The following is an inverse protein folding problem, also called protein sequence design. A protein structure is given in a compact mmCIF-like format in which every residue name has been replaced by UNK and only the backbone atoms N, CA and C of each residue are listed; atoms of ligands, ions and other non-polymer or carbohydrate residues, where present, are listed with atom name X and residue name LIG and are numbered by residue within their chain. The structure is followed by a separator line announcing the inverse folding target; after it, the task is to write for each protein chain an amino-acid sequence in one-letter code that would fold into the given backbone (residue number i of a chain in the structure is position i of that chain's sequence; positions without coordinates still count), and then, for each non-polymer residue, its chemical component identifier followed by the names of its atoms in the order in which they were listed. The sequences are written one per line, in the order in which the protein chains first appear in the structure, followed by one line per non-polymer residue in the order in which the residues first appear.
data_IF_575237469801
#
_entry.id   IF_575237469801
#
_cell.length_a   1.000
_cell.length_b   1.000
_cell.length_c   1.000
_cell.angle_alpha   90.00
_cell.angle_beta   90.00
_cell.angle_gamma   90.00
#
_symmetry.space_group_name_H-M   'P 1'
#
loop_
_entity.id
_entity.type
_entity.pdbx_description
1 polymer ?
#
# COMPACT_ATOMS: atom_id res chain seq x y z
N UNK A 1 -8.48 11.83 0.69
CA UNK A 1 -8.85 11.49 2.53
C UNK A 1 -7.24 11.88 3.22
N UNK A 2 -5.97 10.90 2.81
CA UNK A 2 -4.70 11.24 3.93
C UNK A 2 -3.89 11.70 3.49
N UNK A 3 -3.65 11.86 1.86
CA UNK A 3 -2.87 12.56 1.25
C UNK A 3 -3.37 14.14 1.34
N UNK A 4 -4.77 14.46 1.33
CA UNK A 4 -5.36 16.16 2.04
C UNK A 4 -4.68 16.42 3.68
N UNK A 5 -4.87 14.84 4.19
CA UNK A 5 -4.01 15.25 5.74
C UNK A 5 -2.91 15.36 5.91
N UNK A 6 -1.76 15.37 5.10
CA UNK A 6 -0.86 15.34 4.48
C UNK A 6 -0.53 16.51 4.49
N UNK A 7 -1.03 17.05 3.27
CA UNK A 7 -0.94 18.64 2.85
C UNK A 7 -1.23 19.95 3.99
N UNK A 8 -2.42 18.93 4.83
CA UNK A 8 -3.10 20.27 5.86
C UNK A 8 -1.68 20.01 6.93
N UNK A 9 -1.01 19.19 6.97
CA UNK A 9 0.29 19.13 7.90
C UNK A 9 -0.44 18.32 9.59
N UNK A 10 -1.84 18.20 9.39
CA UNK A 10 -2.07 17.45 10.01
C UNK A 10 -1.87 15.64 10.91
N UNK A 11 -1.34 15.55 9.47
CA UNK A 11 -0.52 14.08 9.76
C UNK A 11 1.05 14.13 9.33
N UNK A 12 1.95 14.06 10.33
CA UNK A 12 3.38 14.08 10.46
C UNK A 12 3.93 12.57 9.35
N UNK A 13 4.09 13.78 7.82
CA UNK A 13 5.31 13.14 7.13
C UNK A 13 6.78 12.19 7.63
N UNK A 14 6.79 12.79 8.87
CA UNK A 14 8.47 12.12 9.40
C UNK A 14 7.83 11.06 9.82
N UNK A 15 6.66 10.86 10.62
CA UNK A 15 5.71 9.48 11.42
C UNK A 15 5.89 8.58 10.27
N UNK A 16 4.95 9.38 9.54
CA UNK A 16 4.43 8.01 8.19
C UNK A 16 5.88 7.52 7.82
N UNK A 17 6.75 8.03 7.29
CA UNK A 17 8.24 7.65 6.73
C UNK A 17 8.34 6.55 7.59
N UNK A 18 8.88 6.77 9.00
CA UNK A 18 9.32 5.60 10.30
C UNK A 18 8.42 4.78 10.02
N UNK A 19 7.01 4.96 9.82
CA UNK A 19 6.36 3.59 9.77
C UNK A 19 5.78 2.53 9.07
N UNK A 20 6.78 3.52 7.71
CA UNK A 20 5.59 2.69 6.56
C UNK A 20 7.31 2.60 4.98
N UNK A 21 8.41 2.80 5.88
CA UNK A 21 9.64 3.19 5.23
C UNK A 21 10.12 1.65 4.78
N UNK A 22 9.75 0.74 5.44
CA UNK A 22 9.99 -0.93 5.31
C UNK A 22 9.28 -1.26 4.06
N UNK A 23 8.23 -1.05 4.13
CA UNK A 23 7.14 -1.70 3.35
C UNK A 23 7.42 -0.84 1.74
N UNK A 24 8.35 -0.39 1.72
CA UNK A 24 8.58 0.07 0.70
C UNK A 24 9.94 0.08 0.28
N UNK A 25 10.14 -1.55 0.88
CA UNK A 25 12.31 -1.71 1.02
C UNK A 25 12.80 -0.56 0.65
N UNK A 26 13.20 0.41 1.74
CA UNK A 26 14.42 1.11 2.50
C UNK A 26 14.70 0.77 3.12
N UNK A 27 16.10 0.87 3.02
CA UNK A 27 16.97 0.76 4.23
C UNK A 27 17.26 1.91 5.53
N UNK A 28 17.70 1.48 6.30
CA UNK A 28 17.84 2.65 7.65
C UNK A 28 18.34 3.91 7.08
N UNK A 29 19.37 3.78 6.36
CA UNK A 29 20.43 4.49 5.64
C UNK A 29 19.37 5.80 4.46
N UNK A 30 18.55 4.77 3.89
CA UNK A 30 17.81 5.80 3.17
C UNK A 30 16.63 6.64 3.83
N UNK A 31 15.87 5.70 4.61
CA UNK A 31 15.17 6.95 5.43
C UNK A 31 15.86 8.06 6.31
N UNK A 32 16.84 7.20 6.67
CA UNK A 32 17.36 8.40 7.95
C UNK A 32 17.94 9.97 6.54
N UNK A 33 18.84 9.26 5.75
CA UNK A 33 19.14 10.09 4.37
C UNK A 33 17.91 11.70 3.98
N UNK A 34 16.30 10.71 4.08
CA UNK A 34 15.47 11.68 3.98
C UNK A 34 14.83 12.31 4.98
N UNK A 35 14.94 11.98 6.33
CA UNK A 35 14.71 12.50 7.36
C UNK A 35 15.65 13.57 7.65
N UNK A 36 16.88 13.34 7.49
CA UNK A 36 17.97 14.69 7.29
C UNK A 36 17.49 15.66 6.59
N UNK A 37 17.36 15.56 5.08
CA UNK A 37 16.93 16.41 4.52
C UNK A 37 15.05 17.04 5.04
N UNK A 38 14.24 16.43 4.99
CA UNK A 38 13.56 16.99 5.70
C UNK A 38 13.75 17.92 7.17
N UNK A 39 14.65 17.66 7.63
CA UNK A 39 15.16 18.14 8.53
C UNK A 39 16.09 19.71 8.50
N UNK A 40 16.94 19.35 7.79
CA UNK A 40 17.45 20.48 7.20
C UNK A 40 16.87 21.44 6.03
N UNK A 41 16.12 21.33 5.34
CA UNK A 41 14.83 22.16 4.96
C UNK A 41 13.78 22.83 5.47
N UNK A 42 13.37 22.39 6.34
CA UNK A 42 12.94 23.10 7.68
C UNK A 42 13.54 23.73 8.29
N UNK A 43 14.72 23.79 8.48
CA UNK A 43 15.97 24.93 9.21
C UNK A 43 16.47 26.06 8.12
N UNK A 44 16.58 25.76 7.08
CA UNK A 44 17.49 26.21 5.61
C UNK A 44 16.34 26.49 4.83
N UNK A 45 16.67 27.66 3.85
CA UNK A 45 16.14 27.64 2.46
C UNK A 45 16.97 27.02 1.43
N UNK A 46 18.19 26.12 2.02
CA UNK A 46 19.34 25.93 1.06
C UNK A 46 19.41 24.25 0.15
N UNK A 47 19.30 24.19 -0.64
CA UNK A 47 19.25 22.79 -0.90
C UNK A 47 20.43 21.78 -0.11
N UNK A 48 20.01 21.33 0.44
CA UNK A 48 20.82 19.79 0.90
C UNK A 48 21.18 19.12 0.20
N UNK A 49 22.59 19.20 0.23
CA UNK A 49 23.78 18.31 -0.63
C UNK A 49 24.14 17.47 -0.14
N UNK A 50 24.48 16.08 -0.85
CA UNK A 50 25.60 15.11 0.05
C UNK A 50 26.94 15.27 0.99
N UNK A 51 27.56 16.40 0.07
CA UNK A 51 28.27 17.16 1.27
C UNK A 51 27.68 17.68 2.62
N UNK A 52 26.55 18.73 3.00
CA UNK A 52 26.25 18.76 3.91
C UNK A 52 26.08 17.23 4.60
N UNK A 53 25.07 16.63 4.28
CA UNK A 53 24.65 15.63 5.04
C UNK A 53 25.53 14.50 5.52
N UNK A 54 26.99 14.45 4.75
CA UNK A 54 27.65 13.70 5.68
C UNK A 54 28.34 14.36 6.79
N UNK A 55 28.39 15.78 7.36
CA UNK A 55 28.37 16.21 8.67
C UNK A 55 27.88 16.08 9.21
N UNK A 56 26.72 15.55 9.39
CA UNK A 56 25.45 14.57 10.56
C UNK A 56 24.96 13.06 10.22
N UNK A 57 25.73 12.43 9.09
CA UNK A 57 25.73 10.80 9.19
C UNK A 57 27.28 10.54 9.30
N UNK A 58 27.21 9.08 9.50
CA UNK A 58 28.47 8.39 9.71
C UNK A 58 28.29 7.81 8.06
N UNK A 59 28.38 8.72 7.09
CA UNK A 59 28.63 7.71 5.88
C UNK A 59 28.92 9.19 5.01
N UNK A 60 29.83 8.93 4.01
CA UNK A 60 30.38 9.45 3.20
C UNK A 60 29.53 10.59 2.30
N UNK A 61 29.95 11.56 1.61
CA UNK A 61 29.04 11.90 0.71
C UNK A 61 28.88 10.89 -0.63
N UNK A 62 30.20 10.10 -1.15
CA UNK A 62 29.67 9.19 -2.29
C UNK A 62 28.68 8.15 -1.64
N UNK A 63 28.62 7.95 -0.61
CA UNK A 63 27.63 6.85 -0.49
C UNK A 63 26.22 7.66 0.04
N UNK A 64 25.79 8.82 0.17
CA UNK A 64 24.77 9.35 0.34
C UNK A 64 24.62 9.78 -0.84
N UNK A 65 25.50 10.03 -1.77
CA UNK A 65 24.82 10.40 -3.33
C UNK A 65 24.19 8.84 -3.85
N UNK A 66 25.07 7.91 -3.74
CA UNK A 66 24.28 6.67 -4.14
C UNK A 66 23.09 6.39 -3.79
N UNK A 67 23.37 6.13 -2.25
CA UNK A 67 21.66 6.11 -1.96
C UNK A 67 20.65 6.83 -2.36
N UNK A 68 20.74 8.28 -2.82
CA UNK A 68 19.53 9.19 -3.46
C UNK A 68 19.73 8.71 -5.18
N UNK A 69 20.60 8.34 -5.60
CA UNK A 69 20.44 7.44 -6.99
C UNK A 69 19.53 6.50 -6.81
N UNK A 70 19.41 5.68 -6.06
CA UNK A 70 19.09 4.28 -5.44
C UNK A 70 17.19 4.72 -5.17
N UNK A 71 17.13 5.74 -4.62
CA UNK A 71 15.81 6.02 -4.55
C UNK A 71 15.12 7.19 -5.54
N UNK A 72 15.92 7.73 -6.55
CA UNK A 72 15.49 7.98 -7.59
C UNK A 72 15.32 6.90 -8.87
N UNK A 73 16.07 5.85 -8.76
CA UNK A 73 15.83 5.06 -9.53
C UNK A 73 14.51 4.22 -9.21
N UNK A 74 14.20 3.93 -8.13
CA UNK A 74 12.70 3.51 -7.31
C UNK A 74 11.80 4.66 -7.64
N UNK A 75 12.13 5.76 -8.61
CA UNK A 75 11.37 6.91 -8.18
C UNK A 75 10.17 6.94 -7.08
N UNK A 76 11.01 7.30 -5.57
CA UNK A 76 10.62 7.21 -4.44
C UNK A 76 11.00 9.27 -4.59
N UNK A 77 11.97 9.08 -5.25
CA UNK A 77 12.33 10.95 -4.90
C UNK A 77 12.49 11.73 -6.69
N UNK A 78 12.75 12.88 -6.50
CA UNK A 78 12.86 13.22 -8.04
C UNK A 78 14.02 14.68 -7.88
N UNK A 79 15.41 14.45 -7.91
CA UNK A 79 16.23 15.97 -7.52
C UNK A 79 15.55 16.20 -8.59
N UNK A 80 15.64 17.69 -8.03
CA UNK A 80 15.41 18.91 -8.88
C UNK A 80 16.80 19.99 -8.44
N UNK A 81 16.26 21.49 -9.19
CA UNK A 81 18.02 22.00 -9.38
C UNK A 81 17.80 22.44 -7.99
N UNK A 82 16.50 22.88 -7.03
CA UNK A 82 17.16 23.55 -5.67
C UNK A 82 16.46 22.96 -4.74
N UNK A 83 15.85 21.64 -4.42
CA UNK A 83 15.69 20.83 -3.45
C UNK A 83 15.37 19.77 -4.27
N UNK A 84 15.10 18.99 -3.16
CA UNK A 84 14.35 17.13 -3.21
C UNK A 84 13.01 16.88 -3.10
N UNK A 85 12.67 16.10 -4.05
CA UNK A 85 10.85 16.04 -3.99
C UNK A 85 10.62 14.80 -3.57
N UNK A 86 9.88 15.02 -2.62
CA UNK A 86 9.54 13.34 -1.99
C UNK A 86 8.10 13.20 -2.43
N UNK A 87 7.30 13.56 -2.83
CA UNK A 87 6.07 13.80 -3.31
C UNK A 87 5.06 12.05 -3.83
N UNK A 88 6.79 11.14 -4.71
CA UNK A 88 5.83 10.04 -5.04
C UNK A 88 6.10 8.92 -4.12
N UNK A 89 7.54 9.31 -2.76
CA UNK A 89 7.51 8.60 -1.83
C UNK A 89 5.79 8.67 -0.72
N UNK A 90 5.88 9.93 -0.93
CA UNK A 90 4.38 9.91 0.14
C UNK A 90 3.75 9.56 -0.40
N UNK A 91 3.09 9.93 -2.05
CA UNK A 91 2.04 9.31 -2.47
C UNK A 91 2.27 7.40 -2.41
N UNK A 92 2.69 7.22 -2.41
CA UNK A 92 3.63 5.62 -1.89
C UNK A 92 3.37 5.29 -0.79
N UNK A 93 3.59 5.77 -0.20
CA UNK A 93 3.13 5.70 1.46
C UNK A 93 1.42 6.11 1.42
N UNK A 94 1.04 7.03 1.40
CA UNK A 94 -0.39 7.32 1.32
C UNK A 94 -1.01 5.91 0.69
N UNK A 95 -0.85 5.50 -0.35
CA UNK A 95 -1.63 3.95 -0.38
C UNK A 95 -1.44 3.30 -0.27
N UNK A 96 0.05 2.96 0.98
CA UNK A 96 -0.16 1.75 1.62
C UNK A 96 -0.75 1.93 2.82
N UNK A 97 -0.98 2.90 3.40
CA UNK A 97 -2.17 2.91 4.16
C UNK A 97 -3.39 3.16 4.30
N UNK A 98 -3.77 3.54 3.04
CA UNK A 98 -5.15 3.43 2.80
C UNK A 98 -5.33 1.81 2.74
N UNK A 99 -5.03 1.12 1.97
CA UNK A 99 -4.73 -0.97 1.90
C UNK A 99 -4.60 -0.96 3.11
N UNK A 100 -3.90 -0.54 3.88
CA UNK A 100 -3.99 -1.35 5.79
C UNK A 100 -5.20 -0.78 5.84
N UNK A 101 -5.62 0.39 5.94
CA UNK A 101 -6.95 0.88 6.81
C UNK A 101 -8.25 0.09 6.08
N UNK A 102 -8.41 -0.52 4.70
CA UNK A 102 -9.33 -1.06 4.33
C UNK A 102 -9.17 -2.41 4.77
N UNK A 103 -8.39 -3.14 4.81
CA UNK A 103 -7.96 -4.57 5.02
C UNK A 103 -8.66 -4.49 6.92
N UNK A 104 -8.28 -3.27 7.42
CA UNK A 104 -8.90 -3.44 8.87
C UNK A 104 -10.32 -3.09 8.95
N UNK A 105 -10.68 -2.58 8.05
CA UNK A 105 -12.17 -2.59 8.34
C UNK A 105 -12.96 -3.29 7.80
N UNK A 106 -12.18 -4.19 6.59
CA UNK A 106 -12.91 -5.13 6.35
C UNK A 106 -12.37 -7.15 7.72
N UNK A 107 -11.76 -6.93 8.60
CA UNK A 107 -11.35 -7.54 9.20
C UNK A 107 -12.26 -8.78 9.88
N UNK A 108 -13.28 -8.69 10.42
CA UNK A 108 -14.48 -9.40 10.74
C UNK A 108 -14.56 -10.18 9.60
N UNK A 109 -14.83 -9.91 8.24
CA UNK A 109 -15.28 -10.66 7.35
C UNK A 109 -14.16 -11.98 7.16
N UNK A 110 -12.82 -11.00 6.84
CA UNK A 110 -11.63 -11.81 6.59
C UNK A 110 -11.42 -12.95 7.66
N UNK A 111 -11.96 -12.71 8.85
CA UNK A 111 -11.77 -13.69 10.03
C UNK A 111 -12.42 -14.89 9.66
N UNK A 112 -13.89 -14.39 9.31
CA UNK A 112 -15.19 -15.68 8.77
C UNK A 112 -14.58 -16.41 7.59
N UNK A 113 -14.07 -15.59 6.36
CA UNK A 113 -13.94 -16.28 5.15
C UNK A 113 -12.93 -17.17 5.85
N UNK A 114 -11.67 -16.98 6.05
CA UNK A 114 -10.50 -17.70 6.46
C UNK A 114 -10.97 -18.90 7.43
N UNK A 115 -11.76 -18.84 7.88
CA UNK A 115 -12.42 -20.44 8.69
C UNK A 115 -12.83 -21.30 7.65
N UNK A 116 -13.10 -20.84 6.69
CA UNK A 116 -13.78 -21.75 5.58
C UNK A 116 -12.60 -21.78 4.06
N UNK A 117 -11.44 -21.36 4.25
CA UNK A 117 -10.30 -21.68 3.94
C UNK A 117 -9.02 -23.11 4.50
N UNK A 118 -8.27 -23.54 3.82
CA UNK A 118 -7.58 -24.18 4.12
C UNK A 118 -6.35 -23.61 3.96
N UNK A 119 -6.21 -21.98 3.92
CA UNK A 119 -4.77 -20.86 3.46
C UNK A 119 -5.13 -19.44 4.21
N UNK A 120 -4.06 -18.82 4.61
CA UNK A 120 -4.50 -17.54 4.81
C UNK A 120 -4.19 -16.59 3.93
N UNK A 121 -4.79 -15.57 4.11
CA UNK A 121 -4.75 -14.88 2.43
C UNK A 121 -3.54 -13.85 2.83
N UNK A 122 -3.01 -13.43 2.09
CA UNK A 122 -1.90 -12.08 1.81
C UNK A 122 -2.72 -10.66 1.65
N UNK A 123 -2.02 -10.07 2.06
CA UNK A 123 -2.27 -8.47 2.11
C UNK A 123 -3.07 -8.20 0.51
N UNK A 124 -2.55 -8.63 -0.70
CA UNK A 124 -2.83 -8.59 -1.86
C UNK A 124 -4.03 -8.99 -2.48
N UNK A 125 -3.83 -10.49 -1.81
CA UNK A 125 -5.08 -11.75 -2.03
C UNK A 125 -6.59 -10.43 -1.03
N UNK A 126 -6.13 -10.34 -0.25
CA UNK A 126 -7.69 -9.70 0.77
C UNK A 126 -7.87 -8.01 -0.10
N UNK A 127 -6.75 -7.52 -0.83
CA UNK A 127 -7.18 -6.78 -1.76
C UNK A 127 -8.39 -6.70 -2.89
N UNK A 128 -7.70 -7.80 -3.10
CA UNK A 128 -8.63 -8.37 -4.75
C UNK A 128 -10.11 -8.47 -3.99
N UNK A 129 -9.94 -9.22 -3.34
CA UNK A 129 -11.50 -9.16 -2.36
C UNK A 129 -12.21 -8.41 -2.49
N UNK A 130 -11.48 -7.26 -1.94
CA UNK A 130 -12.13 -6.12 -1.07
C UNK A 130 -12.76 -5.48 -2.78
N UNK A 131 -11.82 -5.51 -3.37
CA UNK A 131 -12.42 -4.73 -5.09
C UNK A 131 -13.26 -5.64 -5.64
N UNK A 132 -13.67 -6.95 -5.68
CA UNK A 132 -14.84 -7.69 -5.56
C UNK A 132 -16.07 -7.29 -5.24
N UNK A 133 -15.64 -7.36 -4.43
CA UNK A 133 -16.88 -6.87 -2.87
C UNK A 133 -17.47 -5.44 -3.41
N UNK A 134 -16.91 -4.62 -4.01
CA UNK A 134 -17.13 -3.61 -3.92
C UNK A 134 -17.78 -3.00 -5.81
N UNK A 135 -17.72 -4.37 -6.38
CA UNK A 135 -18.08 -4.41 -7.36
C UNK A 135 -19.33 -5.44 -8.30
N UNK A 136 -18.90 -6.66 -7.77
CA UNK A 136 -19.30 -7.62 -8.26
C UNK A 136 -20.34 -8.55 -7.25
N UNK A 137 -19.96 -8.44 -6.08
CA UNK A 137 -20.56 -9.37 -4.99
C UNK A 137 -20.49 -8.94 -3.63
N UNK A 138 -21.29 -9.29 -2.67
CA UNK A 138 -21.63 -9.25 -1.21
C UNK A 138 -21.11 -9.98 -0.38
N UNK A 139 -20.76 -9.45 0.61
CA UNK A 139 -20.27 -10.74 1.61
C UNK A 139 -20.49 -11.59 2.31
N UNK A 140 -21.79 -11.31 2.21
CA UNK A 140 -22.76 -13.20 2.67
C UNK A 140 -22.66 -14.18 2.13
N UNK A 141 -22.85 -13.52 0.32
CA UNK A 141 -22.79 -14.47 -0.71
C UNK A 141 -21.10 -15.05 -0.49
N UNK A 142 -20.17 -14.18 -0.24
CA UNK A 142 -19.29 -14.73 -0.70
C UNK A 142 -18.47 -15.80 0.14
N UNK A 143 -19.52 -15.43 1.59
CA UNK A 143 -19.03 -16.40 2.63
C UNK A 143 -19.41 -17.57 2.27
N UNK A 144 -21.01 -17.75 1.34
CA UNK A 144 -21.72 -18.68 1.44
C UNK A 144 -20.89 -19.64 0.25
N UNK A 145 -20.61 -18.76 -0.64
CA UNK A 145 -19.73 -19.90 -1.96
C UNK A 145 -18.71 -20.39 -1.26
N UNK A 146 -17.95 -20.24 -0.39
CA UNK A 146 -16.68 -21.00 0.63
C UNK A 146 -17.46 -21.57 1.60
N UNK A 147 -18.65 -21.90 1.92
CA UNK A 147 -19.55 -22.94 3.08
C UNK A 147 -19.34 -24.00 2.58
N UNK A 148 -18.88 -25.10 3.47
CA UNK A 148 -18.69 -26.41 2.95
C UNK A 148 -17.55 -26.95 2.10
N UNK A 149 -16.77 -25.90 1.47
CA UNK A 149 -16.06 -26.14 -0.19
C UNK A 149 -14.75 -26.41 0.57
N UNK A 150 -13.79 -27.11 0.18
CA UNK A 150 -12.33 -27.29 1.17
C UNK A 150 -11.25 -26.74 0.07
N UNK A 151 -11.45 -25.08 -0.28
CA UNK A 151 -10.79 -24.34 -0.97
C UNK A 151 -9.00 -24.38 -0.83
N UNK A 152 -8.17 -24.94 -1.47
CA UNK A 152 -6.97 -25.15 -1.01
C UNK A 152 -6.10 -23.86 -1.60
N UNK A 153 -6.36 -23.03 -2.00
CA UNK A 153 -5.41 -22.15 -2.74
C UNK A 153 -6.56 -20.69 -2.98
N UNK A 154 -6.06 -19.58 -3.27
CA UNK A 154 -6.78 -18.50 -4.18
C UNK A 154 -6.97 -18.31 -5.20
N UNK A 155 -6.74 -19.04 -6.10
CA UNK A 155 -6.99 -19.73 -7.73
C UNK A 155 -8.30 -20.17 -7.71
N UNK A 156 -8.15 -21.04 -6.87
CA UNK A 156 -9.64 -22.15 -6.68
C UNK A 156 -10.55 -20.98 -5.87
N UNK A 157 -10.06 -20.33 -5.26
CA UNK A 157 -11.24 -19.16 -4.63
C UNK A 157 -12.10 -18.17 -6.21
N UNK A 158 -10.95 -18.17 -6.73
CA UNK A 158 -11.68 -16.80 -7.40
C UNK A 158 -12.21 -17.89 -8.53
N UNK A 159 -12.26 -18.77 -8.69
CA UNK A 159 -12.97 -19.73 -10.18
C UNK A 159 -13.78 -19.85 -9.63
N UNK A 160 -14.14 -20.29 -8.32
CA UNK A 160 -15.41 -20.69 -7.38
C UNK A 160 -16.54 -19.17 -7.49
N UNK A 161 -16.11 -18.16 -7.25
CA UNK A 161 -16.35 -16.67 -7.22
C UNK A 161 -16.91 -16.44 -8.92
N UNK A 162 -16.09 -16.76 -9.84
CA UNK A 162 -16.37 -16.52 -11.18
C UNK A 162 -17.89 -17.37 -11.86
N UNK A 163 -17.96 -18.57 -11.09
CA UNK A 163 -18.76 -19.76 -11.33
C UNK A 163 -20.23 -19.15 -10.86
N UNK A 164 -19.96 -18.62 -9.44
CA UNK A 164 -21.41 -17.96 -8.72
C UNK A 164 -21.47 -16.81 -9.45
N UNK A 165 -21.02 -15.73 -9.87
CA UNK A 165 -21.37 -14.78 -11.12
C UNK A 165 -21.84 -14.97 -12.36
N UNK A 166 -21.29 -16.19 -12.82
CA UNK A 166 -21.96 -16.63 -14.04
C UNK A 166 -23.25 -17.18 -13.93
N UNK A 167 -23.45 -18.23 -13.07
CA UNK A 167 -24.29 -18.79 -12.67
C UNK A 167 -25.98 -18.04 -12.52
N UNK A 168 -25.49 -16.96 -11.85
CA UNK A 168 -26.62 -15.39 -11.37
C UNK A 168 -26.87 -14.58 -12.84
N UNK A 169 -25.73 -14.88 -13.68
CA UNK A 169 -26.29 -13.69 -15.08
C UNK A 169 -27.42 -15.36 -15.49
N UNK A 170 -27.90 -16.12 -15.91
CA UNK A 170 -28.52 -17.31 -16.49
C UNK A 170 -30.04 -16.84 -15.47
N UNK A 171 -29.86 -16.71 -14.12
CA UNK A 171 -31.36 -16.86 -13.69
C UNK A 171 -32.38 -15.55 -13.79
N UNK A 172 -31.53 -14.54 -14.08
CA UNK A 172 -31.93 -13.32 -14.46
C UNK A 172 -32.71 -13.35 -15.82
N UNK A 173 -32.46 -14.62 -16.51
CA UNK A 173 -33.37 -14.43 -17.75
C UNK A 173 -34.49 -15.88 -17.84
N UNK A 174 -34.57 -16.55 -16.30
CA UNK A 174 -35.54 -17.25 -16.02
C UNK A 174 -36.93 -17.24 -15.97
N UNK A 175 -36.99 -16.04 -15.98
CA UNK A 175 -38.14 -15.05 -15.44
C UNK A 175 -39.38 -15.05 -16.97
N UNK A 176 -38.77 -15.15 -18.14
CA UNK A 176 -39.50 -15.46 -19.24
C UNK A 176 -40.03 -16.61 -19.94
N UNK A 177 -40.00 -17.76 -19.18
CA UNK A 177 -40.26 -18.97 -19.43
C UNK A 177 -41.92 -19.26 -18.56
N UNK A 178 -42.19 -18.73 -18.04
CA UNK A 178 -43.12 -18.98 -17.24
C UNK A 178 -44.69 -17.99 -18.12
#
# INVERSE_FOLDING_TARGET
MIFELLEKGIVSKKKLLLEYYKKLNLTDNQALIILMIMYLNDQTRKMTTPNLLANYLNLSSVEIENELEILAEKDLIEIKTDFIDFSNLFKKITLLVNDSFLIKQYNQFFINLEKNLLFSLTQDQKLKIIKLLQTNIKEEQLLQITNNKKISDFNFLLKEIERYLNSNQLILFDWLND
#
